data_IF_946842257486
#
_entry.id   IF_946842257486
#
_cell.length_a   1.000
_cell.length_b   1.000
_cell.length_c   1.000
_cell.angle_alpha   90.00
_cell.angle_beta   90.00
_cell.angle_gamma   90.00
#
_symmetry.space_group_name_H-M   'P 1'
#
loop_
_entity.id
_entity.type
_entity.pdbx_description
1 polymer ?
#
# COMPACT_ATOMS: atom_id res chain seq x y z
N UNK A 1 -0.03 -34.66 -24.55
CA UNK A 1 0.49 -33.59 -24.09
C UNK A 1 0.08 -33.11 -23.35
N UNK A 2 -0.44 -33.74 -21.95
CA UNK A 2 -1.77 -32.89 -21.33
C UNK A 2 -1.55 -31.48 -21.28
N UNK A 3 -2.19 -30.62 -21.07
CA UNK A 3 -3.10 -29.31 -20.72
C UNK A 3 -2.62 -28.78 -19.19
N UNK A 4 -1.31 -28.63 -18.68
CA UNK A 4 -1.43 -28.57 -17.67
C UNK A 4 -2.73 -27.35 -16.88
N UNK A 5 -4.07 -28.07 -16.31
CA UNK A 5 -5.02 -27.35 -15.52
C UNK A 5 -4.44 -26.62 -14.75
N UNK A 6 -4.18 -25.40 -14.50
CA UNK A 6 -4.12 -24.56 -13.23
C UNK A 6 -5.23 -25.00 -12.25
N UNK A 7 -4.79 -25.61 -11.05
CA UNK A 7 -5.83 -26.20 -9.58
C UNK A 7 -6.42 -24.40 -9.48
N UNK A 8 -7.14 -23.75 -9.49
CA UNK A 8 -7.62 -22.32 -9.02
C UNK A 8 -7.40 -23.09 -7.23
N UNK A 9 -6.79 -22.39 -6.50
CA UNK A 9 -6.75 -22.78 -5.24
C UNK A 9 -7.85 -22.43 -4.49
N UNK A 10 -8.81 -23.01 -4.23
CA UNK A 10 -10.18 -22.80 -3.73
C UNK A 10 -10.35 -21.94 -2.05
N UNK A 11 -9.37 -21.50 -1.88
CA UNK A 11 -8.33 -20.37 -0.45
C UNK A 11 -7.84 -19.64 -0.62
N UNK A 12 -7.74 -19.26 -1.76
CA UNK A 12 -6.18 -18.01 -2.11
C UNK A 12 -7.36 -16.41 -1.35
N UNK A 13 -6.43 -15.95 -0.80
CA UNK A 13 -6.73 -14.27 -0.30
C UNK A 13 -6.69 -13.33 -1.14
N UNK A 14 -6.18 -13.60 -2.15
CA UNK A 14 -5.75 -12.73 -3.09
C UNK A 14 -6.94 -12.54 -4.05
N UNK A 15 -7.49 -11.68 -4.53
CA UNK A 15 -8.45 -11.23 -5.78
C UNK A 15 -7.92 -10.19 -6.94
N UNK A 16 -7.94 -11.14 -7.98
CA UNK A 16 -6.90 -10.16 -9.47
C UNK A 16 -8.50 -9.31 -9.64
N UNK A 17 -8.06 -7.87 -9.76
CA UNK A 17 -9.00 -7.02 -10.83
C UNK A 17 -10.16 -7.63 -11.35
N UNK A 18 -9.85 -8.16 -12.07
CA UNK A 18 -10.49 -8.98 -12.87
C UNK A 18 -11.93 -9.49 -12.39
N UNK A 19 -11.65 -10.35 -11.12
CA UNK A 19 -12.51 -10.67 -10.90
C UNK A 19 -13.12 -10.51 -9.25
N UNK A 20 -12.88 -9.08 -9.17
CA UNK A 20 -13.73 -8.66 -7.80
C UNK A 20 -14.85 -8.60 -8.22
N UNK A 21 -15.24 -8.51 -9.49
CA UNK A 21 -16.96 -8.70 -9.85
C UNK A 21 -17.48 -9.89 -9.58
N UNK A 22 -16.70 -10.84 -9.39
CA UNK A 22 -17.53 -12.09 -9.55
C UNK A 22 -17.29 -12.46 -7.69
N UNK A 23 -16.30 -12.58 -7.45
CA UNK A 23 -16.06 -13.20 -6.24
C UNK A 23 -16.16 -11.97 -4.49
N UNK A 24 -16.48 -10.56 -4.91
CA UNK A 24 -16.48 -9.45 -4.29
C UNK A 24 -18.04 -9.61 -4.10
N UNK A 25 -18.41 -9.18 -2.84
CA UNK A 25 -20.32 -8.91 -2.10
C UNK A 25 -20.43 -8.04 -1.20
N UNK A 26 -21.12 -7.69 -0.63
CA UNK A 26 -21.61 -6.43 -0.15
C UNK A 26 -21.03 -5.50 0.12
N UNK A 27 -20.04 -5.15 1.28
CA UNK A 27 -19.29 -3.70 1.55
C UNK A 27 -18.17 -3.81 0.19
N UNK A 28 -17.45 -5.17 0.55
CA UNK A 28 -15.95 -5.23 -0.27
C UNK A 28 -17.00 -4.99 -1.84
N UNK A 29 -17.34 -5.06 -2.45
CA UNK A 29 -18.05 -4.90 -3.58
C UNK A 29 -18.12 -2.97 -4.10
N UNK A 30 -19.12 -2.62 -2.99
CA UNK A 30 -19.00 -0.88 -2.82
C UNK A 30 -17.65 -0.69 -2.35
N UNK A 31 -16.89 -0.83 -1.89
CA UNK A 31 -15.46 -0.60 -1.43
C UNK A 31 -14.52 -0.72 -3.12
N UNK A 32 -14.83 -1.83 -3.56
CA UNK A 32 -13.81 -1.81 -4.83
C UNK A 32 -14.68 -0.55 -5.93
N UNK A 33 -16.14 -0.59 -6.17
CA UNK A 33 -16.63 0.44 -6.76
C UNK A 33 -15.94 1.88 -6.45
N UNK A 34 -15.78 2.28 -5.15
CA UNK A 34 -15.58 3.47 -5.07
C UNK A 34 -13.92 3.72 -5.12
N UNK A 35 -13.14 2.84 -5.26
CA UNK A 35 -11.26 2.66 -5.72
C UNK A 35 -11.78 3.13 -7.37
N UNK A 36 -12.38 2.16 -7.85
CA UNK A 36 -12.33 2.88 -8.91
C UNK A 36 -13.11 3.96 -9.54
N UNK A 37 -14.09 4.24 -9.23
CA UNK A 37 -14.28 5.23 -9.20
C UNK A 37 -13.10 6.65 -9.40
N UNK A 38 -12.53 6.46 -7.71
CA UNK A 38 -11.33 7.27 -7.81
C UNK A 38 -10.01 6.82 -8.65
N UNK A 39 -9.89 5.91 -9.42
CA UNK A 39 -8.59 5.49 -9.99
C UNK A 39 -8.76 5.82 -11.25
N UNK A 40 -10.08 5.92 -11.43
CA UNK A 40 -10.81 6.58 -13.24
C UNK A 40 -10.75 7.68 -13.44
N UNK A 41 -11.24 8.44 -12.52
CA UNK A 41 -11.10 10.19 -12.04
C UNK A 41 -10.08 10.39 -13.31
N UNK A 42 -9.85 11.30 -14.28
CA UNK A 42 -9.05 12.14 -15.21
C UNK A 42 -7.99 12.54 -14.34
N UNK A 43 -8.18 12.96 -12.96
CA UNK A 43 -7.18 14.42 -12.55
C UNK A 43 -6.34 13.39 -11.62
N UNK A 44 -7.26 12.28 -11.17
CA UNK A 44 -6.54 11.38 -10.26
C UNK A 44 -4.78 10.97 -9.95
N UNK A 45 -3.64 11.51 -9.18
CA UNK A 45 -2.25 11.99 -9.85
C UNK A 45 -1.40 10.94 -9.89
N UNK A 46 -1.82 9.77 -9.29
CA UNK A 46 -0.57 8.51 -9.35
C UNK A 46 -0.91 7.99 -10.58
N UNK A 47 0.15 8.19 -11.43
CA UNK A 47 -0.23 7.76 -13.18
C UNK A 47 0.22 6.07 -13.18
N UNK A 48 0.97 5.23 -12.03
CA UNK A 48 1.25 4.16 -12.05
C UNK A 48 -0.23 3.23 -11.51
N UNK A 49 -0.96 4.04 -10.35
CA UNK A 49 -2.16 2.98 -10.10
C UNK A 49 -3.65 3.24 -11.22
N UNK A 50 -3.22 4.72 -12.08
CA UNK A 50 -4.00 4.63 -13.21
C UNK A 50 -3.82 3.66 -13.98
N UNK A 51 -2.51 3.42 -14.50
CA UNK A 51 -2.00 2.56 -15.06
C UNK A 51 -2.52 0.68 -15.11
N UNK A 52 -2.14 1.23 -13.99
CA UNK A 52 -2.09 -0.76 -13.30
C UNK A 52 -3.90 -1.08 -13.15
N UNK A 53 -4.50 0.19 -13.16
CA UNK A 53 -5.69 -0.26 -12.79
C UNK A 53 -6.56 -0.71 -13.92
N UNK A 54 -6.09 0.35 -15.22
CA UNK A 54 -6.43 0.43 -16.77
C UNK A 54 -6.32 -0.89 -17.11
N UNK A 55 -4.81 -1.52 -16.38
CA UNK A 55 -4.06 -2.98 -17.46
C UNK A 55 -4.71 -3.94 -16.42
N UNK A 56 -5.91 -3.61 -15.88
CA UNK A 56 -6.35 -4.78 -14.09
C UNK A 56 -5.53 -5.71 -13.82
N UNK A 57 -4.44 -5.04 -13.43
CA UNK A 57 -3.29 -6.23 -12.22
C UNK A 57 -3.26 -5.40 -10.91
N UNK A 58 -4.09 -4.81 -10.81
CA UNK A 58 -4.08 -4.52 -9.26
C UNK A 58 -4.81 -5.96 -8.60
N UNK A 59 -4.32 -5.69 -7.33
CA UNK A 59 -4.61 -7.16 -6.93
C UNK A 59 -5.38 -6.51 -5.09
N UNK A 60 -6.32 -7.44 -4.97
CA UNK A 60 -6.92 -6.58 -3.55
C UNK A 60 -7.13 -8.05 -2.55
N UNK A 61 -7.39 -7.51 -1.77
CA UNK A 61 -7.48 -8.34 -0.39
C UNK A 61 -8.28 -7.55 0.48
N UNK A 62 -9.25 -8.29 0.97
CA UNK A 62 -10.59 -7.31 1.67
C UNK A 62 -10.73 -8.61 3.08
N UNK A 63 -9.90 -7.26 4.19
CA UNK A 63 -10.02 -8.15 5.51
C UNK A 63 -11.29 -7.64 6.16
N UNK A 64 -12.32 -8.35 6.79
CA UNK A 64 -13.39 -8.17 7.29
C UNK A 64 -13.45 -7.53 8.53
N UNK A 65 -12.65 -8.03 9.62
CA UNK A 65 -12.37 -7.57 10.53
C UNK A 65 -10.61 -7.15 11.25
N UNK A 66 -10.35 -6.92 12.15
CA UNK A 66 -9.13 -6.62 12.65
C UNK A 66 -8.74 -7.05 14.12
N UNK A 67 -9.34 -8.35 14.13
CA UNK A 67 -9.35 -9.18 15.03
C UNK A 67 -8.15 -10.36 14.91
N UNK A 68 -7.36 -11.00 15.61
CA UNK A 68 -6.30 -12.32 15.50
C UNK A 68 -6.83 -12.99 13.94
N UNK A 69 -7.83 -13.54 13.73
CA UNK A 69 -7.86 -14.18 12.72
C UNK A 69 -8.17 -13.49 11.31
N UNK A 70 -8.65 -12.25 11.29
CA UNK A 70 -8.65 -10.83 10.14
C UNK A 70 -6.97 -10.65 10.00
N UNK A 71 -6.05 -11.07 10.75
CA UNK A 71 -5.09 -10.19 11.02
C UNK A 71 -4.26 -11.28 10.08
N UNK A 72 -4.76 -12.06 10.99
CA UNK A 72 -3.78 -13.92 9.88
C UNK A 72 -4.35 -14.16 8.21
N UNK A 73 -5.76 -13.67 8.22
CA UNK A 73 -6.12 -13.79 7.08
C UNK A 73 -5.14 -12.28 6.14
N UNK A 74 -4.74 -11.54 6.35
CA UNK A 74 -3.97 -10.58 5.87
C UNK A 74 -2.82 -10.70 5.94
N UNK A 75 -2.20 -11.69 6.87
CA UNK A 75 -0.79 -11.89 6.83
C UNK A 75 -0.30 -13.41 5.54
N UNK A 76 -1.59 -14.13 5.66
CA UNK A 76 -2.12 -14.99 4.37
C UNK A 76 -1.67 -14.61 3.08
N UNK A 77 -2.55 -13.22 2.90
CA UNK A 77 -2.83 -13.01 1.46
C UNK A 77 -1.36 -11.98 1.18
N UNK A 78 -1.01 -11.36 2.51
CA UNK A 78 0.57 -10.56 2.06
C UNK A 78 1.63 -11.58 1.65
N UNK A 79 1.33 -12.75 1.96
CA UNK A 79 2.77 -13.93 1.79
C UNK A 79 2.18 -14.14 0.32
N UNK A 80 0.96 -14.80 -0.16
CA UNK A 80 0.20 -14.58 -1.61
C UNK A 80 0.85 -13.42 -2.60
N UNK A 81 0.79 -12.50 -1.62
CA UNK A 81 1.28 -11.28 -2.94
C UNK A 81 2.86 -11.27 -2.87
N UNK A 82 3.44 -11.18 -1.82
CA UNK A 82 4.70 -11.54 -1.74
C UNK A 82 5.23 -12.52 -3.15
N UNK A 83 4.95 -13.65 -2.98
CA UNK A 83 5.16 -14.76 -3.78
C UNK A 83 4.88 -14.40 -5.21
N UNK A 84 4.13 -13.98 -5.68
CA UNK A 84 3.68 -13.31 -6.75
C UNK A 84 4.28 -12.22 -7.38
N UNK A 85 4.52 -11.37 -6.68
CA UNK A 85 5.52 -10.16 -6.75
C UNK A 85 7.16 -10.82 -6.99
N UNK A 86 7.45 -11.85 -6.40
CA UNK A 86 9.18 -12.16 -6.96
C UNK A 86 8.80 -12.86 -8.09
N UNK A 87 7.68 -12.99 -8.87
CA UNK A 87 7.92 -13.48 -9.77
C UNK A 87 7.84 -12.14 -11.33
N UNK A 88 7.91 -10.87 -10.65
CA UNK A 88 7.64 -9.85 -11.45
C UNK A 88 9.07 -9.60 -12.38
N UNK A 89 8.85 -9.19 -13.67
CA UNK A 89 9.30 -9.26 -14.94
C UNK A 89 10.75 -8.05 -15.10
N UNK A 90 10.51 -6.95 -14.30
CA UNK A 90 10.78 -5.88 -13.96
C UNK A 90 10.18 -4.78 -14.93
N UNK A 91 9.06 -4.74 -15.83
CA UNK A 91 8.23 -4.14 -16.41
C UNK A 91 7.10 -3.27 -15.68
N UNK A 92 6.71 -2.21 -15.75
CA UNK A 92 5.75 -1.36 -14.79
C UNK A 92 4.40 -2.18 -15.66
N UNK A 93 4.27 -2.31 -16.78
CA UNK A 93 2.89 -3.44 -17.49
C UNK A 93 2.78 -4.44 -16.30
N UNK A 94 3.51 -5.09 -15.61
CA UNK A 94 3.82 -6.32 -14.71
C UNK A 94 3.59 -6.04 -12.91
N UNK A 95 3.77 -5.05 -12.94
CA UNK A 95 4.51 -4.36 -11.12
C UNK A 95 2.77 -4.50 -10.83
N UNK A 96 2.34 -5.55 -10.65
CA UNK A 96 0.72 -5.01 -9.83
C UNK A 96 1.18 -4.81 -8.18
N UNK A 97 0.23 -4.03 -8.06
CA UNK A 97 -0.44 -3.10 -6.53
C UNK A 97 -1.16 -4.19 -5.70
N UNK A 98 -1.27 -4.60 -4.88
CA UNK A 98 -1.70 -4.51 -3.61
C UNK A 98 -2.69 -3.43 -3.05
N UNK A 99 -4.15 -3.78 -3.13
CA UNK A 99 -5.09 -3.06 -2.15
C UNK A 99 -5.87 -3.41 -1.39
N UNK A 100 -5.20 -3.73 -0.09
CA UNK A 100 -5.98 -4.03 1.10
C UNK A 100 -6.76 -3.22 1.80
N UNK A 101 -8.33 -4.10 1.79
CA UNK A 101 -9.30 -2.91 1.89
C UNK A 101 -9.90 -3.46 3.61
N UNK A 102 -10.30 -2.60 4.12
CA UNK A 102 -10.63 -2.82 6.00
C UNK A 102 -12.21 -2.63 5.89
N UNK A 103 -12.71 -3.94 6.48
CA UNK A 103 -14.05 -3.71 6.60
C UNK A 103 -14.70 -2.92 7.23
N UNK A 104 -15.66 -1.76 7.18
CA UNK A 104 -16.16 -0.87 8.15
C UNK A 104 -16.63 -1.40 9.83
N UNK A 105 -16.65 -2.96 10.04
CA UNK A 105 -16.41 -3.37 11.31
C UNK A 105 -15.07 -3.28 11.82
N UNK A 106 -13.87 -3.58 11.17
CA UNK A 106 -12.38 -3.88 11.11
C UNK A 106 -11.78 -2.22 12.01
N UNK A 107 -12.81 -1.12 11.71
CA UNK A 107 -11.91 0.27 11.83
C UNK A 107 -13.15 1.26 12.90
N UNK A 108 -12.84 1.45 13.75
CA UNK A 108 -13.56 2.25 14.34
C UNK A 108 -12.79 3.80 14.76
N UNK A 109 -12.41 4.47 13.69
CA UNK A 109 -11.50 5.70 13.26
C UNK A 109 -12.57 7.08 12.93
N UNK A 110 -12.24 8.20 13.42
CA UNK A 110 -12.92 9.18 13.01
C UNK A 110 -11.79 10.92 12.76
N UNK A 111 -10.58 10.59 12.73
CA UNK A 111 -9.76 11.50 12.38
C UNK A 111 -8.13 10.45 11.54
N UNK A 112 -8.18 11.68 10.57
CA UNK A 112 -6.72 10.77 10.10
C UNK A 112 -5.32 9.99 11.07
N UNK A 113 -5.71 10.65 12.41
CA UNK A 113 -4.70 10.26 13.45
C UNK A 113 -5.17 8.91 13.54
N UNK A 114 -6.17 8.47 14.21
CA UNK A 114 -7.18 7.50 14.62
C UNK A 114 -6.42 6.35 13.39
N UNK A 115 -6.88 6.81 12.13
CA UNK A 115 -6.56 5.66 11.16
C UNK A 115 -5.04 5.43 10.59
N UNK A 116 -4.29 6.09 11.31
CA UNK A 116 -3.01 5.89 10.90
C UNK A 116 -2.59 5.03 12.44
N UNK A 117 -2.99 5.62 13.58
CA UNK A 117 -2.83 4.54 14.44
C UNK A 117 -3.09 3.35 14.41
N UNK A 118 -4.26 2.69 14.00
CA UNK A 118 -4.80 1.46 13.26
C UNK A 118 -4.11 0.75 12.13
N UNK A 119 -3.82 1.67 11.21
CA UNK A 119 -2.74 0.84 10.13
C UNK A 119 -1.56 0.41 10.61
N UNK A 120 -1.01 1.53 11.90
CA UNK A 120 0.52 1.35 12.62
C UNK A 120 0.31 -0.04 13.50
N UNK A 121 -0.84 -0.03 14.00
CA UNK A 121 -1.11 -1.72 14.57
C UNK A 121 -1.25 -2.37 13.92
N UNK A 122 -1.56 -2.57 12.85
CA UNK A 122 -1.46 -3.90 11.90
C UNK A 122 -0.40 -3.96 11.18
N UNK A 123 0.58 -2.96 11.06
CA UNK A 123 1.61 -3.32 10.29
C UNK A 123 2.48 -3.86 11.71
N UNK A 124 2.12 -3.57 13.05
CA UNK A 124 3.39 -3.79 14.35
C UNK A 124 2.38 -5.44 14.07
N UNK A 125 1.76 -5.72 13.95
CA UNK A 125 0.99 -7.01 13.71
C UNK A 125 1.26 -8.44 12.63
N UNK A 126 1.28 -7.57 11.78
CA UNK A 126 2.03 -8.54 10.01
C UNK A 126 3.30 -8.59 10.72
N UNK A 127 4.04 -7.37 11.27
CA UNK A 127 5.51 -8.40 11.74
C UNK A 127 5.93 -8.79 12.59
N UNK A 128 4.61 -9.34 13.96
CA UNK A 128 4.79 -10.35 14.80
C UNK A 128 4.41 -11.63 14.27
N UNK A 129 3.72 -12.04 12.72
CA UNK A 129 3.67 -13.10 12.28
C UNK A 129 4.25 -13.21 10.98
N UNK A 130 5.37 -12.32 10.72
CA UNK A 130 6.06 -12.84 9.58
C UNK A 130 6.57 -14.11 9.87
N UNK A 131 6.75 -14.71 8.66
CA UNK A 131 7.24 -16.08 8.71
C UNK A 131 8.85 -16.44 8.07
N UNK A 132 9.00 -14.76 7.68
CA UNK A 132 10.78 -14.88 7.30
C UNK A 132 11.33 -13.76 8.88
N UNK A 133 13.08 -13.98 8.48
CA UNK A 133 13.63 -12.91 9.17
C UNK A 133 13.48 -11.62 8.52
N UNK A 134 13.64 -10.89 9.13
CA UNK A 134 14.44 -9.78 8.81
C UNK A 134 15.37 -9.64 7.57
N UNK A 135 15.47 -8.97 6.49
CA UNK A 135 16.49 -8.91 5.60
C UNK A 135 17.37 -8.33 6.04
N UNK A 136 18.24 -8.95 5.46
CA UNK A 136 20.09 -8.32 5.12
C UNK A 136 20.05 -6.84 4.59
N UNK A 137 20.35 -6.21 5.68
CA UNK A 137 20.57 -4.75 4.11
C UNK A 137 19.45 -3.82 5.02
N UNK A 138 18.46 -4.13 5.22
CA UNK A 138 17.31 -3.68 5.64
C UNK A 138 17.65 -3.07 7.21
N UNK A 139 17.28 -1.77 7.63
CA UNK A 139 17.33 -1.09 9.00
C UNK A 139 16.42 -1.42 9.64
N UNK A 140 16.59 -2.02 10.31
CA UNK A 140 15.75 -2.38 12.09
C UNK A 140 15.00 -1.32 12.38
N UNK A 141 15.31 0.02 12.68
CA UNK A 141 15.21 1.32 13.37
C UNK A 141 14.67 2.18 12.26
N UNK A 142 13.24 2.41 12.60
CA UNK A 142 12.36 3.21 11.63
C UNK A 142 12.74 4.55 11.60
N UNK A 143 13.88 4.89 12.15
CA UNK A 143 14.24 6.70 12.66
C UNK A 143 15.36 6.10 11.73
N UNK A 144 16.24 5.10 10.61
CA UNK A 144 17.11 5.04 9.90
C UNK A 144 16.73 5.18 8.44
N UNK A 145 17.26 5.71 7.51
CA UNK A 145 17.21 6.16 5.95
C UNK A 145 17.19 4.98 5.36
N UNK A 146 17.62 3.52 5.96
CA UNK A 146 17.44 2.37 5.07
C UNK A 146 16.28 1.60 5.52
N UNK A 147 15.50 2.19 6.63
CA UNK A 147 14.24 1.29 7.19
C UNK A 147 13.21 1.27 5.89
N UNK A 148 12.43 0.10 5.57
CA UNK A 148 11.09 -0.13 4.98
C UNK A 148 10.31 -1.20 5.48
N UNK A 149 9.26 -1.18 5.59
CA UNK A 149 8.32 -2.58 6.39
C UNK A 149 8.97 -3.63 5.39
N UNK A 150 9.18 -4.46 6.08
CA UNK A 150 9.23 -6.03 5.66
C UNK A 150 8.50 -6.86 5.89
N UNK A 151 8.10 -8.18 4.82
CA UNK A 151 6.96 -8.92 5.19
C UNK A 151 7.66 -10.25 4.60
N UNK A 152 7.52 -11.54 4.80
CA UNK A 152 8.07 -12.26 4.28
C UNK A 152 9.49 -12.24 3.47
N UNK A 153 10.49 -11.74 4.12
CA UNK A 153 11.78 -10.77 3.54
C UNK A 153 12.07 -10.18 2.24
N UNK A 154 10.86 -9.26 2.07
CA UNK A 154 10.65 -8.50 1.06
C UNK A 154 10.49 -6.84 1.39
N UNK A 155 10.64 -6.29 1.28
CA UNK A 155 10.72 -4.72 1.51
C UNK A 155 9.52 -4.40 0.84
N UNK A 156 8.47 -3.41 1.33
CA UNK A 156 7.40 -2.89 1.22
C UNK A 156 7.29 -1.52 1.59
N UNK A 157 6.47 -0.35 0.27
CA UNK A 157 5.84 0.39 0.88
C UNK A 157 4.54 0.48 1.10
N UNK A 158 4.16 0.95 2.29
CA UNK A 158 2.58 1.12 2.42
C UNK A 158 2.08 2.45 2.56
N UNK A 159 1.18 2.18 1.83
CA UNK A 159 0.85 4.01 1.47
C UNK A 159 -0.97 3.55 2.17
N UNK A 160 -1.17 4.54 3.14
CA UNK A 160 -2.16 4.10 4.18
C UNK A 160 -3.18 4.86 3.56
N UNK A 161 -4.53 5.34 3.27
CA UNK A 161 -5.51 5.78 2.96
C UNK A 161 -6.87 5.45 3.26
N UNK A 162 -6.92 6.79 3.66
CA UNK A 162 -8.82 6.77 4.55
C UNK A 162 -9.29 7.65 4.17
N UNK A 163 -10.76 7.35 4.45
CA UNK A 163 -11.89 8.83 4.29
C UNK A 163 -11.66 10.25 5.01
N UNK A 164 -10.86 10.07 6.24
CA UNK A 164 -11.22 11.21 6.85
C UNK A 164 -9.56 12.47 6.15
N UNK A 165 -9.26 12.18 5.35
CA UNK A 165 -8.45 12.90 4.39
C UNK A 165 -9.14 13.60 3.42
N UNK A 166 -9.46 15.49 3.71
CA UNK A 166 -10.08 16.37 3.15
C UNK A 166 -9.29 16.89 2.20
N UNK A 167 -8.27 17.47 2.81
CA UNK A 167 -7.40 18.43 2.14
C UNK A 167 -6.52 17.22 1.13
N UNK A 168 -6.08 16.44 1.88
CA UNK A 168 -5.04 15.37 1.07
C UNK A 168 -5.85 14.45 0.33
N UNK A 169 -6.62 15.09 -0.68
CA UNK A 169 -7.34 14.43 -1.31
C UNK A 169 -6.73 12.66 -1.92
N UNK A 170 -5.67 12.71 -2.19
CA UNK A 170 -4.90 11.80 -3.30
C UNK A 170 -4.51 10.42 -2.51
N UNK A 171 -4.97 10.65 -0.84
CA UNK A 171 -4.93 10.06 0.36
C UNK A 171 -6.38 9.36 0.52
N UNK A 172 -7.41 9.09 -0.14
CA UNK A 172 -8.80 9.14 0.36
C UNK A 172 -8.78 7.96 -1.39
N UNK A 173 -9.32 6.79 -0.72
CA UNK A 173 -9.89 5.98 -2.17
C UNK A 173 -11.23 5.58 -1.72
N UNK A 174 -11.65 6.14 -0.47
CA UNK A 174 -12.97 6.06 -0.84
C UNK A 174 -13.39 5.91 0.80
N UNK A 175 -14.84 5.61 1.25
CA UNK A 175 -15.38 4.84 2.67
C UNK A 175 -14.63 4.48 3.55
N UNK A 176 -13.89 3.52 3.41
CA UNK A 176 -12.92 2.91 3.54
C UNK A 176 -11.51 2.96 3.90
N UNK A 177 -11.06 2.47 4.70
CA UNK A 177 -9.51 2.33 5.43
C UNK A 177 -8.57 1.17 4.44
N UNK A 178 -7.89 1.51 3.68
CA UNK A 178 -6.94 1.18 2.46
C UNK A 178 -5.36 1.20 2.73
N UNK A 179 -4.56 -0.16 2.62
CA UNK A 179 -3.42 -0.26 2.51
C UNK A 179 -3.01 -0.30 1.18
N UNK A 180 -2.05 0.78 0.58
CA UNK A 180 -1.32 0.26 -1.06
C UNK A 180 -0.56 0.00 -1.03
N UNK A 181 -0.11 -1.56 -0.96
CA UNK A 181 1.12 -1.82 -1.10
C UNK A 181 1.87 -2.26 -2.34
N UNK A 182 3.30 -2.12 -2.09
CA UNK A 182 4.19 -2.17 -3.11
C UNK A 182 5.53 -2.58 -2.67
N UNK A 183 6.20 -3.58 -3.48
CA UNK A 183 7.41 -4.11 -3.17
C UNK A 183 8.54 -2.63 -3.55
N UNK A 184 9.52 -2.66 -2.73
CA UNK A 184 9.88 -1.23 -2.87
C UNK A 184 11.03 -1.21 -4.18
N UNK A 185 11.40 -2.16 -4.22
CA UNK A 185 12.31 -2.24 -5.36
C UNK A 185 11.65 -1.86 -7.17
N UNK A 186 10.19 -1.43 -6.67
CA UNK A 186 9.97 -0.89 -7.90
C UNK A 186 9.53 0.59 -7.95
N UNK A 187 9.73 0.98 -7.22
CA UNK A 187 10.13 2.46 -6.46
C UNK A 187 11.95 3.04 -7.06
N UNK A 188 12.28 1.58 -6.89
CA UNK A 188 13.88 2.00 -7.35
C UNK A 188 13.86 2.06 -9.01
N UNK A 189 13.25 0.93 -9.63
CA UNK A 189 13.33 1.41 -10.96
C UNK A 189 12.66 2.09 -11.45
N UNK A 190 11.33 2.59 -11.33
CA UNK A 190 10.43 3.28 -11.78
C UNK A 190 10.66 5.06 -11.02
N UNK A 191 11.06 5.26 -9.72
CA UNK A 191 10.82 6.57 -9.10
C UNK A 191 12.01 6.60 -8.38
N UNK A 192 13.25 6.20 -8.73
CA UNK A 192 14.38 5.86 -7.67
C UNK A 192 15.36 7.05 -8.19
N UNK A 193 16.58 7.35 -7.50
CA UNK A 193 17.60 8.30 -7.52
C UNK A 193 18.33 8.11 -9.56
N UNK A 194 17.22 8.52 -9.97
CA UNK A 194 18.05 8.75 -11.26
C UNK A 194 17.21 9.78 -12.12
N UNK A 195 18.50 10.56 -12.91
CA UNK A 195 17.25 11.50 -13.91
C UNK A 195 15.94 11.53 -14.38
N UNK A 196 15.73 9.90 -14.64
CA UNK A 196 13.98 9.73 -15.11
C UNK A 196 12.71 9.35 -13.81
N UNK A 197 13.55 8.50 -13.00
CA UNK A 197 13.24 8.62 -11.35
C UNK A 197 13.27 9.92 -11.09
N UNK A 198 13.88 10.75 -10.97
CA UNK A 198 13.48 12.03 -10.21
C UNK A 198 12.46 12.96 -11.31
N UNK A 199 12.35 12.72 -12.62
CA UNK A 199 11.40 13.62 -13.37
C UNK A 199 9.61 12.71 -13.08
N UNK A 200 9.73 11.47 -13.01
CA UNK A 200 8.42 11.35 -12.79
C UNK A 200 8.29 11.67 -11.41
N UNK A 201 8.78 11.49 -10.08
CA UNK A 201 8.44 12.23 -8.74
C UNK A 201 8.13 13.65 -8.52
N UNK A 202 8.83 13.94 -9.64
CA UNK A 202 8.23 15.96 -9.65
C UNK A 202 7.08 15.66 -10.05
N UNK A 203 6.40 14.78 -11.73
CA UNK A 203 5.16 15.09 -12.41
C UNK A 203 4.54 14.76 -11.70
N UNK A 204 4.75 13.27 -10.65
CA UNK A 204 3.43 13.01 -9.61
C UNK A 204 3.25 13.93 -8.77
N UNK A 205 4.13 14.42 -8.05
CA UNK A 205 4.47 15.56 -6.97
C UNK A 205 3.41 16.65 -7.75
N UNK A 206 3.72 17.32 -8.87
CA UNK A 206 2.89 18.49 -9.77
C UNK A 206 1.16 18.16 -9.81
N UNK A 207 0.71 17.12 -10.21
CA UNK A 207 -0.15 16.09 -10.06
C UNK A 207 -1.00 16.22 -9.05
N UNK A 208 -0.17 15.45 -8.02
CA UNK A 208 -1.00 15.55 -6.42
C UNK A 208 -1.13 17.11 -5.97
N UNK A 209 -0.48 17.76 -6.30
CA UNK A 209 -0.63 19.60 -5.84
C UNK A 209 -1.63 20.37 -6.63
N UNK A 210 -2.11 19.69 -7.81
CA UNK A 210 -3.29 20.26 -8.76
C UNK A 210 -4.47 19.17 -7.69
N UNK A 211 -4.25 18.22 -7.52
CA UNK A 211 -5.42 17.48 -7.28
C UNK A 211 -5.59 17.61 -5.89
N UNK A 212 -5.31 17.59 -4.77
CA UNK A 212 -5.69 18.20 -3.49
C UNK A 212 -5.72 19.20 -3.46
N UNK A 213 -5.24 20.74 -4.03
CA UNK A 213 -5.49 21.70 -4.02
C UNK A 213 -4.32 22.95 -3.05
N UNK A 214 -3.53 21.82 -2.58
CA UNK A 214 -2.23 22.23 -2.40
C UNK A 214 -0.90 22.38 -2.05
N UNK A 215 0.30 22.40 -1.75
CA UNK A 215 1.76 21.99 -1.89
C UNK A 215 1.71 20.23 -1.61
N UNK A 216 2.07 19.61 -2.12
CA UNK A 216 2.81 18.38 -1.76
C UNK A 216 3.34 17.74 -0.43
N UNK A 217 2.86 17.31 0.34
CA UNK A 217 2.94 16.92 2.06
C UNK A 217 4.86 16.81 1.67
N UNK A 218 5.58 17.34 2.80
CA UNK A 218 6.66 17.84 3.20
C UNK A 218 7.63 16.32 3.63
N UNK A 219 6.03 15.54 3.93
CA UNK A 219 7.09 14.01 3.99
C UNK A 219 7.27 13.46 3.29
N UNK A 220 6.99 13.70 1.80
CA UNK A 220 7.15 12.86 0.85
C UNK A 220 8.79 13.09 0.23
N UNK A 221 9.64 12.14 0.69
CA UNK A 221 11.43 12.27 1.06
C UNK A 221 11.41 11.26 -0.25
N UNK A 222 13.01 11.26 -0.49
CA UNK A 222 13.53 9.80 -1.06
C UNK A 222 14.48 9.19 -0.11
N UNK A 223 14.12 7.98 -0.06
CA UNK A 223 14.66 6.92 0.40
C UNK A 223 16.11 6.65 0.49
N UNK A 224 16.81 6.27 1.53
CA UNK A 224 18.18 6.53 1.75
C UNK A 224 18.94 7.42 1.35
N UNK A 225 17.90 8.38 1.71
CA UNK A 225 18.74 10.05 1.08
C UNK A 225 18.45 10.88 2.23
N UNK A 226 18.59 10.49 3.59
CA UNK A 226 18.01 11.60 4.42
C UNK A 226 16.70 11.54 4.85
N UNK A 227 16.06 10.50 4.12
CA UNK A 227 14.40 11.20 4.46
C UNK A 227 14.44 9.68 5.22
N UNK A 228 12.80 9.54 6.02
CA UNK A 228 11.97 8.14 6.50
C UNK A 228 10.96 7.98 5.93
N UNK A 229 11.17 6.93 5.84
CA UNK A 229 10.28 6.26 4.73
C UNK A 229 8.73 5.93 5.15
N UNK A 230 8.81 5.50 6.90
CA UNK A 230 7.32 5.22 7.48
C UNK A 230 6.50 6.40 7.39
N UNK A 231 7.50 8.03 7.71
CA UNK A 231 6.49 9.03 7.42
C UNK A 231 5.77 9.26 6.23
N UNK A 232 5.76 8.34 4.89
CA UNK A 232 5.32 8.54 3.78
C UNK A 232 4.27 7.33 3.60
N UNK A 233 4.12 6.77 4.89
CA UNK A 233 3.24 5.62 4.97
C UNK A 233 1.97 6.59 4.89
N UNK A 234 2.14 7.43 6.30
CA UNK A 234 1.01 7.94 6.50
C UNK A 234 1.22 9.15 6.69
N UNK A 235 0.23 10.29 5.43
CA UNK A 235 1.01 11.87 5.65
C UNK A 235 -0.15 12.22 6.51
N UNK A 236 0.06 13.14 7.20
CA UNK A 236 -0.67 14.07 7.69
C UNK A 236 -1.21 15.26 7.06
N UNK A 237 -2.85 15.47 7.41
CA UNK A 237 -3.26 16.51 6.62
C UNK A 237 -2.63 18.06 6.51
N UNK A 238 -2.07 18.31 7.03
CA UNK A 238 -0.91 19.59 7.32
C UNK A 238 0.13 19.61 6.49
N UNK A 239 0.59 20.98 5.96
CA UNK A 239 1.77 20.42 5.47
C UNK A 239 2.69 21.50 7.02
N UNK A 240 2.85 20.62 7.61
CA UNK A 240 3.49 20.80 8.62
C UNK A 240 4.89 19.79 8.91
N UNK A 241 6.05 20.06 10.08
CA UNK A 241 6.91 19.15 10.68
C UNK A 241 6.44 18.34 11.50
N UNK A 242 6.94 16.70 11.26
CA UNK A 242 6.32 16.08 12.12
C UNK A 242 7.62 15.88 13.17
N UNK A 243 6.69 15.87 14.23
CA UNK A 243 8.03 15.56 15.69
C UNK A 243 7.71 14.25 16.36
N UNK A 244 6.78 13.50 15.80
CA UNK A 244 6.44 12.15 16.32
C UNK A 244 7.65 11.01 16.05
N UNK A 245 7.70 10.08 16.53
CA UNK A 245 8.27 8.94 16.37
C UNK A 245 7.28 8.13 15.60
N UNK A 246 8.45 7.43 15.28
CA UNK A 246 7.50 5.73 14.06
C UNK A 246 6.71 4.49 15.56
N UNK A 247 5.60 4.47 14.96
CA UNK A 247 4.69 3.84 16.13
C UNK A 247 5.30 2.54 15.77
N UNK A 248 5.67 1.70 14.81
CA UNK A 248 6.37 0.77 14.51
C UNK A 248 7.81 0.50 15.40
N UNK A 249 7.55 -0.59 16.45
CA UNK A 249 8.62 -1.31 17.00
C UNK A 249 9.09 -2.70 16.71
N UNK A 250 9.85 -3.00 16.53
CA UNK A 250 11.09 -4.20 15.66
C UNK A 250 11.10 -4.50 16.71
N UNK A 251 10.59 -6.21 16.32
CA UNK A 251 10.52 -7.34 17.65
C UNK A 251 11.21 -8.53 17.00
N UNK A 252 12.64 -8.67 17.80
CA UNK A 252 13.33 -10.01 16.88
C UNK A 252 12.67 -10.99 17.40
N UNK A 253 12.38 -12.00 16.60
CA UNK A 253 11.83 -13.29 16.86
C UNK A 253 12.58 -14.31 17.12
#
# INVERSE_FOLDING_TARGET
MEASVIKTNEHAKLISQARVGDDASGWSRTAFGEIADRLTEPDFPCVFSKNAFRKQIVQFLFVPDAGSDGIRHLADGLLEYVELSRRWDGRLDSASPLVVVFGPAAVNARSVADYHAFGWQVLSALHDLDPAGWPEGIGTDPDSEGWSMCFDGMPLFVNMSNPAHRVRRSRNLGGHFALVVNPRERFDVFAGDTPSGRRVRANIRERVERYDGTPHSWQLGSYADGELEWRQYGLIEENAERTDRCPFTFRRA
#
